data_IF_759327554624
#
_entry.id   IF_759327554624
#
_cell.length_a   1.000
_cell.length_b   1.000
_cell.length_c   1.000
_cell.angle_alpha   90.00
_cell.angle_beta   90.00
_cell.angle_gamma   90.00
#
_symmetry.space_group_name_H-M   'P 1'
#
loop_
_entity.id
_entity.type
_entity.pdbx_description
1 polymer ?
#
# COMPACT_ATOMS: atom_id res chain seq x y z
N UNK A 1 25.23 -19.17 -9.34
CA UNK A 1 24.79 -17.71 -8.85
C UNK A 1 24.35 -17.53 -7.67
N UNK A 2 25.21 -16.29 -6.68
CA UNK A 2 25.24 -16.23 -5.26
C UNK A 2 24.15 -15.79 -5.11
N UNK A 3 22.94 -16.22 -4.34
CA UNK A 3 22.37 -15.19 -3.60
C UNK A 3 22.11 -13.90 -3.77
N UNK A 4 22.24 -13.38 -4.66
CA UNK A 4 22.29 -11.94 -4.31
C UNK A 4 20.94 -11.36 -3.61
N UNK A 5 21.10 -10.47 -2.25
CA UNK A 5 19.91 -10.31 -1.11
C UNK A 5 18.79 -9.10 -2.08
N UNK A 6 18.38 -10.14 -2.07
CA UNK A 6 16.74 -9.17 -1.99
C UNK A 6 16.60 -7.95 -1.31
N UNK A 7 16.39 -7.19 -1.68
CA UNK A 7 16.75 -5.52 -0.93
C UNK A 7 15.08 -5.60 -1.07
N UNK A 8 13.98 -5.66 -1.88
CA UNK A 8 12.58 -5.10 -1.42
C UNK A 8 11.92 -6.89 -2.54
N UNK A 9 10.61 -6.79 -1.86
CA UNK A 9 9.85 -8.15 -2.08
C UNK A 9 8.64 -7.31 -2.93
N UNK A 10 8.12 -6.56 -2.36
CA UNK A 10 6.41 -6.02 -2.55
C UNK A 10 6.55 -5.13 -3.55
N UNK A 11 5.63 -5.24 -4.05
CA UNK A 11 4.99 -3.92 -5.26
C UNK A 11 3.32 -3.86 -5.45
N UNK A 12 2.95 -3.25 -5.49
CA UNK A 12 1.14 -2.85 -5.87
C UNK A 12 1.20 -3.89 -7.23
N UNK A 13 0.12 -4.45 -7.12
CA UNK A 13 -0.20 -4.89 -8.24
C UNK A 13 -0.15 -4.11 -9.90
N UNK A 14 -1.29 -3.18 -9.09
CA UNK A 14 -1.65 -2.15 -10.42
C UNK A 14 -0.22 -1.34 -10.47
N UNK A 15 1.06 -0.95 -9.81
CA UNK A 15 2.03 -0.77 -10.09
C UNK A 15 3.19 -1.61 -11.17
N UNK A 16 2.80 -2.95 -10.67
CA UNK A 16 3.65 -3.70 -12.12
C UNK A 16 2.93 -4.31 -12.73
N UNK A 17 1.61 -3.98 -12.83
CA UNK A 17 1.18 -4.13 -14.13
C UNK A 17 1.40 -3.02 -15.20
N UNK A 18 1.24 -1.94 -14.73
CA UNK A 18 1.95 -0.41 -15.31
C UNK A 18 3.28 -0.70 -15.69
N UNK A 19 4.11 -0.89 -14.91
CA UNK A 19 5.49 -1.37 -15.76
C UNK A 19 5.49 -2.52 -16.51
N UNK A 20 4.97 -3.77 -16.74
CA UNK A 20 4.74 -4.07 -17.74
C UNK A 20 4.44 -3.84 -19.04
N UNK A 21 3.23 -2.86 -19.27
CA UNK A 21 2.88 -1.99 -19.90
C UNK A 21 3.65 -1.11 -21.00
N UNK A 22 4.65 -0.83 -19.61
CA UNK A 22 5.19 0.53 -20.42
C UNK A 22 6.76 -0.69 -21.07
N UNK A 23 6.79 -1.30 -20.18
CA UNK A 23 7.90 -2.21 -20.93
C UNK A 23 7.53 -2.22 -22.28
N UNK A 24 6.36 -3.17 -22.78
CA UNK A 24 5.85 -4.06 -23.83
C UNK A 24 5.65 -2.50 -24.55
N UNK A 25 4.93 -1.25 -24.27
CA UNK A 25 4.58 0.05 -25.65
C UNK A 25 5.92 0.46 -26.27
N UNK A 26 7.25 -0.26 -24.99
CA UNK A 26 8.45 0.78 -25.82
C UNK A 26 9.24 -0.45 -26.29
N UNK A 27 9.07 -1.45 -26.39
CA UNK A 27 9.78 -2.42 -26.73
C UNK A 27 10.28 -2.45 -28.10
N UNK A 28 9.83 -1.57 -29.36
CA UNK A 28 10.42 -0.79 -30.87
C UNK A 28 11.30 0.10 -30.37
N UNK A 29 10.83 1.11 -29.91
CA UNK A 29 11.97 2.45 -29.43
C UNK A 29 13.24 2.05 -28.64
N UNK A 30 13.10 0.94 -27.47
CA UNK A 30 14.38 0.58 -27.31
C UNK A 30 15.08 -0.82 -27.52
N UNK A 31 14.57 -1.02 -29.00
CA UNK A 31 15.17 -2.09 -29.69
C UNK A 31 16.91 -1.86 -30.17
N UNK A 32 17.37 -2.38 -29.97
CA UNK A 32 19.32 -2.32 -29.84
C UNK A 32 19.89 -1.42 -28.78
N UNK A 33 18.89 -0.77 -27.80
CA UNK A 33 19.52 -0.07 -26.76
C UNK A 33 19.98 -0.78 -25.58
N UNK A 34 20.86 0.03 -24.64
CA UNK A 34 20.86 -0.59 -23.64
C UNK A 34 19.51 0.01 -22.75
N UNK A 35 19.59 -0.83 -21.44
CA UNK A 35 18.21 -0.12 -20.29
C UNK A 35 18.84 0.61 -19.62
N UNK A 36 18.31 1.48 -19.04
CA UNK A 36 18.81 2.10 -18.04
C UNK A 36 17.96 2.69 -17.12
N UNK A 37 17.85 1.97 -16.20
CA UNK A 37 17.16 2.33 -14.74
C UNK A 37 17.57 3.30 -14.27
N UNK A 38 17.01 5.10 -14.42
CA UNK A 38 17.34 6.52 -13.66
C UNK A 38 16.80 6.84 -12.47
N UNK A 39 16.91 6.26 -11.45
CA UNK A 39 16.75 6.09 -9.99
C UNK A 39 16.93 4.62 -9.52
N UNK A 40 17.72 5.04 -8.42
CA UNK A 40 18.60 3.51 -7.47
C UNK A 40 17.42 3.25 -6.42
N UNK A 41 16.09 4.04 -6.05
CA UNK A 41 15.13 3.67 -5.33
C UNK A 41 14.40 2.66 -4.91
N UNK A 42 13.22 2.95 -4.24
CA UNK A 42 12.38 1.68 -4.32
C UNK A 42 11.50 1.65 -5.62
N UNK A 43 10.95 2.34 -6.25
CA UNK A 43 10.71 2.20 -7.84
C UNK A 43 11.70 1.60 -8.84
N UNK A 44 12.51 2.62 -8.64
CA UNK A 44 13.69 1.81 -9.40
C UNK A 44 14.24 0.48 -9.42
N UNK A 45 14.40 -0.23 -7.69
CA UNK A 45 14.61 -1.21 -7.88
C UNK A 45 13.09 -2.63 -8.24
N UNK A 46 12.22 -2.20 -7.71
CA UNK A 46 10.78 -2.81 -7.82
C UNK A 46 10.89 -3.37 -10.03
N UNK A 47 10.90 -1.94 -10.72
CA UNK A 47 11.36 -1.67 -12.22
C UNK A 47 12.28 -3.22 -12.52
N UNK A 48 13.39 -3.14 -11.83
CA UNK A 48 14.56 -3.96 -12.34
C UNK A 48 14.02 -5.63 -11.99
N UNK A 49 13.55 -5.39 -10.64
CA UNK A 49 12.91 -7.50 -10.66
C UNK A 49 11.60 -7.59 -12.07
N UNK A 50 10.93 -6.62 -12.21
CA UNK A 50 10.28 -6.38 -13.06
C UNK A 50 10.41 -6.96 -14.37
N UNK A 51 11.64 -6.21 -15.07
CA UNK A 51 12.30 -6.33 -16.38
C UNK A 51 13.11 -8.03 -16.37
N UNK A 52 13.58 -8.34 -15.09
CA UNK A 52 13.81 -9.74 -14.71
C UNK A 52 13.20 -10.83 -14.90
N UNK A 53 11.76 -10.32 -14.49
CA UNK A 53 10.55 -11.53 -14.74
C UNK A 53 10.13 -11.58 -16.38
N UNK A 54 10.11 -10.15 -16.94
CA UNK A 54 9.92 -10.46 -18.02
C UNK A 54 11.14 -11.01 -18.86
N UNK A 55 12.21 -11.45 -18.53
CA UNK A 55 13.26 -12.55 -19.24
C UNK A 55 14.39 -11.32 -19.59
N UNK A 56 13.84 -9.57 -19.06
CA UNK A 56 15.18 -8.88 -19.45
C UNK A 56 16.05 -8.22 -18.59
N UNK A 57 17.68 -9.00 -18.62
CA UNK A 57 18.65 -8.67 -17.69
C UNK A 57 19.43 -8.24 -17.95
N UNK A 58 19.43 -7.51 -19.31
CA UNK A 58 20.45 -6.41 -19.60
C UNK A 58 20.50 -4.91 -19.18
N UNK A 59 20.11 -4.62 -18.08
CA UNK A 59 20.24 -3.34 -17.94
C UNK A 59 21.13 -2.55 -16.62
N UNK A 60 20.62 -1.55 -16.53
CA UNK A 60 21.93 -0.80 -15.37
C UNK A 60 21.15 0.00 -14.98
N UNK A 61 21.72 0.29 -13.48
CA UNK A 61 21.12 2.20 -13.11
C UNK A 61 22.08 3.23 -12.90
N UNK A 62 21.45 4.68 -13.15
CA UNK A 62 22.27 5.78 -12.60
C UNK A 62 21.34 6.35 -11.57
N UNK A 63 21.88 7.15 -10.93
CA UNK A 63 21.58 8.27 -9.87
C UNK A 63 22.34 8.95 -9.78
N UNK A 64 21.43 10.72 -9.35
CA UNK A 64 22.60 11.82 -8.95
C UNK A 64 23.27 11.64 -7.74
N UNK A 65 22.51 10.77 -7.22
CA UNK A 65 23.36 10.79 -5.53
C UNK A 65 25.17 10.22 -5.52
N UNK A 66 26.16 10.98 -5.82
CA UNK A 66 27.52 10.32 -5.62
C UNK A 66 27.49 9.14 -5.12
N UNK A 67 27.14 8.80 -3.69
CA UNK A 67 27.45 8.36 -2.65
C UNK A 67 26.98 6.61 -3.27
N UNK A 68 26.10 6.52 -4.07
CA UNK A 68 25.63 5.04 -4.68
C UNK A 68 26.41 4.96 -5.94
N UNK A 69 27.28 5.84 -5.93
CA UNK A 69 27.82 5.19 -7.42
C UNK A 69 28.85 3.94 -7.55
N UNK A 70 28.88 2.98 -7.86
CA UNK A 70 30.09 1.97 -8.00
C UNK A 70 29.26 0.94 -7.03
N UNK A 71 28.29 1.13 -6.38
CA UNK A 71 27.22 -0.06 -5.71
C UNK A 71 26.11 -1.08 -6.65
N UNK A 72 26.94 -1.90 -6.47
CA UNK A 72 25.69 -3.40 -7.33
C UNK A 72 24.61 -2.95 -6.24
N UNK A 73 23.55 -3.05 -7.41
CA UNK A 73 22.24 -3.57 -6.93
C UNK A 73 21.29 -4.43 -7.69
N UNK A 74 20.55 -5.39 -7.76
CA UNK A 74 19.47 -6.01 -8.54
C UNK A 74 20.24 -6.34 -9.54
N UNK A 75 21.91 -7.19 -9.56
CA UNK A 75 22.37 -7.55 -9.93
C UNK A 75 23.31 -7.07 -11.00
N UNK A 76 23.46 -5.75 -11.31
CA UNK A 76 24.18 -4.27 -11.85
C UNK A 76 24.59 -3.47 -10.87
N UNK A 77 25.34 -2.76 -11.35
CA UNK A 77 26.16 -1.71 -10.90
C UNK A 77 25.10 0.02 -11.02
N UNK A 78 25.41 0.43 -10.54
CA UNK A 78 24.60 2.08 -9.88
C UNK A 78 25.96 3.49 -10.40
N UNK A 79 25.46 3.37 -11.75
CA UNK A 79 26.22 4.67 -12.50
C UNK A 79 26.28 6.14 -12.13
N UNK A 80 27.27 6.63 -12.73
CA UNK A 80 27.21 8.38 -12.76
C UNK A 80 25.94 8.67 -14.26
N UNK A 81 24.87 9.88 -13.94
CA UNK A 81 24.10 9.89 -15.25
C UNK A 81 25.52 10.04 -16.65
N UNK A 82 26.65 10.78 -16.26
CA UNK A 82 27.33 11.00 -17.23
C UNK A 82 27.69 9.62 -18.42
N UNK A 83 27.64 8.49 -17.94
CA UNK A 83 27.06 7.24 -18.97
C UNK A 83 26.34 7.71 -20.04
N UNK A 84 24.99 8.12 -19.85
CA UNK A 84 24.19 8.81 -21.02
C UNK A 84 25.15 9.67 -21.63
N UNK A 85 26.06 10.06 -21.51
CA UNK A 85 26.76 11.40 -22.74
C UNK A 85 26.91 10.44 -24.15
N UNK A 86 26.52 9.41 -24.74
CA UNK A 86 26.52 8.80 -25.93
C UNK A 86 25.26 8.25 -26.47
N UNK A 87 24.38 9.30 -26.25
CA UNK A 87 22.76 9.27 -26.04
C UNK A 87 22.10 8.12 -26.95
N UNK A 88 22.61 7.44 -28.12
CA UNK A 88 21.83 6.85 -29.18
C UNK A 88 21.95 5.65 -28.89
N UNK A 89 23.16 5.33 -27.93
CA UNK A 89 22.75 3.50 -27.21
C UNK A 89 22.00 3.20 -26.03
N UNK A 90 21.18 4.56 -25.60
CA UNK A 90 20.61 4.12 -24.34
C UNK A 90 18.93 4.39 -24.55
N UNK A 91 18.15 3.64 -23.67
CA UNK A 91 16.74 3.94 -23.40
C UNK A 91 16.32 4.19 -22.07
N UNK A 92 15.96 5.06 -21.46
CA UNK A 92 15.77 5.63 -19.99
C UNK A 92 14.89 5.11 -19.54
N UNK A 93 14.34 4.84 -18.13
CA UNK A 93 13.51 4.82 -17.61
C UNK A 93 13.67 5.60 -16.19
N UNK A 94 12.80 6.51 -16.31
CA UNK A 94 13.19 7.37 -15.17
C UNK A 94 11.90 6.79 -13.81
N UNK A 95 12.61 6.74 -12.75
CA UNK A 95 12.15 5.74 -11.81
C UNK A 95 11.85 6.75 -10.75
N UNK A 96 11.50 7.65 -10.77
CA UNK A 96 11.84 8.54 -8.94
C UNK A 96 10.54 9.21 -8.88
N UNK A 97 9.89 9.43 -7.40
CA UNK A 97 8.73 10.48 -7.86
C UNK A 97 10.09 12.01 -7.75
N UNK A 98 9.04 12.94 -7.84
CA UNK A 98 9.78 14.37 -8.18
C UNK A 98 10.86 14.35 -9.05
N UNK A 99 10.64 13.80 -10.68
CA UNK A 99 11.23 13.30 -11.46
C UNK A 99 12.05 14.77 -12.01
N UNK A 100 11.61 15.86 -12.11
CA UNK A 100 11.50 17.39 -12.80
C UNK A 100 12.68 17.93 -13.48
N UNK A 101 13.51 17.42 -12.29
CA UNK A 101 15.59 17.85 -12.40
C UNK A 101 15.80 16.51 -13.37
N UNK A 102 15.64 15.70 -12.91
CA UNK A 102 16.08 14.29 -13.72
C UNK A 102 15.50 14.52 -14.91
N UNK A 103 14.93 14.68 -15.54
CA UNK A 103 13.86 14.85 -17.20
C UNK A 103 14.57 16.07 -17.54
N UNK A 104 15.03 17.34 -17.02
CA UNK A 104 15.38 18.27 -17.56
C UNK A 104 16.95 17.80 -17.78
N UNK A 105 17.64 17.46 -17.06
CA UNK A 105 18.56 16.92 -17.64
C UNK A 105 18.96 15.95 -18.64
N UNK A 106 18.05 15.20 -18.95
CA UNK A 106 18.17 13.52 -19.76
C UNK A 106 17.99 14.79 -21.34
N UNK A 107 17.20 15.98 -21.30
CA UNK A 107 16.51 17.34 -22.25
C UNK A 107 18.22 17.82 -22.78
N UNK A 108 18.59 17.75 -21.39
CA UNK A 108 19.33 18.85 -21.94
C UNK A 108 21.15 17.60 -22.25
N UNK A 109 21.13 16.24 -22.40
CA UNK A 109 21.67 15.69 -23.07
C UNK A 109 21.28 14.97 -24.36
N UNK A 110 20.48 15.97 -24.67
CA UNK A 110 19.79 15.52 -25.94
C UNK A 110 18.67 14.33 -26.10
N UNK A 111 18.50 13.86 -24.93
CA UNK A 111 17.21 12.40 -25.23
C UNK A 111 15.83 13.41 -25.03
N UNK A 112 14.80 12.64 -25.74
CA UNK A 112 13.77 13.28 -26.17
C UNK A 112 12.43 11.96 -25.48
N UNK A 113 11.65 12.82 -24.67
CA UNK A 113 10.61 12.19 -23.97
C UNK A 113 9.92 11.58 -24.90
N UNK A 114 9.11 10.17 -25.01
CA UNK A 114 8.58 9.05 -25.32
C UNK A 114 9.12 8.65 -26.60
N UNK A 115 10.73 8.93 -27.08
CA UNK A 115 11.36 8.54 -27.83
C UNK A 115 12.86 7.67 -27.04
N UNK A 116 13.23 8.37 -26.93
CA UNK A 116 14.40 7.59 -25.83
C UNK A 116 14.83 7.51 -24.40
N UNK A 117 13.28 7.66 -23.63
CA UNK A 117 13.09 7.98 -22.23
C UNK A 117 11.41 8.01 -21.87
N UNK A 118 11.18 7.72 -21.20
CA UNK A 118 9.99 7.45 -20.52
C UNK A 118 9.74 7.61 -18.73
N UNK A 119 9.15 8.13 -18.37
CA UNK A 119 8.85 8.23 -16.87
C UNK A 119 7.88 6.99 -16.45
N UNK A 120 8.15 6.54 -15.41
CA UNK A 120 7.45 5.45 -14.70
C UNK A 120 7.08 6.11 -13.51
N UNK A 121 5.37 5.60 -13.27
CA UNK A 121 4.78 6.71 -12.55
C UNK A 121 3.96 5.27 -11.17
N UNK A 122 4.08 5.73 -9.96
CA UNK A 122 3.29 4.90 -8.64
C UNK A 122 2.12 5.38 -9.50
N UNK A 123 1.04 4.07 -10.07
CA UNK A 123 -0.17 4.40 -10.04
C UNK A 123 -0.94 3.95 -8.85
N UNK A 124 -1.07 3.77 -8.17
CA UNK A 124 -1.86 3.49 -6.87
C UNK A 124 -2.68 4.64 -6.66
N UNK A 125 -2.07 5.28 -6.47
CA UNK A 125 -3.23 6.76 -6.34
C UNK A 125 -3.97 7.30 -7.35
N UNK A 126 -3.64 7.28 -8.77
CA UNK A 126 -4.22 7.07 -9.63
C UNK A 126 -5.28 6.12 -9.51
N UNK A 127 -5.17 4.48 -9.74
CA UNK A 127 -6.28 3.43 -9.42
C UNK A 127 -7.01 3.49 -8.03
N UNK A 128 -7.20 4.63 -6.94
CA UNK A 128 -8.13 4.70 -6.11
C UNK A 128 -8.87 6.18 -6.76
N UNK A 129 -8.16 6.58 -7.81
CA UNK A 129 -9.03 7.76 -8.05
C UNK A 129 -10.49 7.24 -9.25
N UNK A 130 -9.57 6.32 -10.24
CA UNK A 130 -10.51 5.39 -11.34
C UNK A 130 -11.26 4.77 -10.43
N UNK A 131 -11.23 4.02 -9.56
CA UNK A 131 -11.91 3.21 -8.85
C UNK A 131 -13.17 3.90 -8.27
N UNK A 132 -12.59 4.87 -7.74
CA UNK A 132 -13.69 5.46 -6.79
C UNK A 132 -14.71 6.33 -7.85
N UNK A 133 -14.62 6.74 -9.01
CA UNK A 133 -15.07 6.82 -10.20
C UNK A 133 -15.88 5.50 -10.80
N UNK A 134 -15.50 4.95 -10.34
CA UNK A 134 -16.86 3.37 -11.49
C UNK A 134 -17.12 2.34 -10.58
N UNK A 135 -18.13 1.68 -11.06
CA UNK A 135 -18.97 0.59 -10.32
C UNK A 135 -19.62 0.98 -9.01
N UNK A 136 -20.75 2.49 -9.49
CA UNK A 136 -21.47 3.12 -8.61
C UNK A 136 -22.69 2.27 -8.39
N UNK A 137 -22.85 1.23 -9.12
CA UNK A 137 -24.03 0.11 -8.88
C UNK A 137 -23.71 -0.86 -8.07
N UNK A 138 -22.53 -1.14 -7.29
CA UNK A 138 -21.64 -2.28 -5.99
C UNK A 138 -22.60 -2.11 -4.67
N UNK A 139 -22.70 -3.37 -4.49
CA UNK A 139 -23.86 -2.91 -2.71
C UNK A 139 -23.02 -3.05 -1.93
N UNK A 140 -21.13 -3.65 -2.29
CA UNK A 140 -20.16 -3.61 -1.32
C UNK A 140 -19.27 -2.63 -0.97
N UNK A 141 -18.58 -2.20 -0.51
CA UNK A 141 -17.42 -1.50 -0.70
C UNK A 141 -16.49 -2.37 0.52
N UNK A 142 -15.30 -1.70 -0.12
CA UNK A 142 -14.19 -2.56 0.71
C UNK A 142 -13.02 -1.01 0.68
N UNK A 143 -12.69 -0.89 1.94
CA UNK A 143 -11.85 -0.09 2.15
C UNK A 143 -10.76 -0.27 2.65
N UNK A 144 -9.39 -0.29 2.51
CA UNK A 144 -8.24 -0.88 3.28
C UNK A 144 -7.02 -0.39 2.71
N UNK A 145 -5.56 -0.80 3.02
CA UNK A 145 -4.46 -0.17 2.69
C UNK A 145 -3.61 -0.91 1.98
N UNK A 146 -2.22 -0.64 1.70
CA UNK A 146 -1.66 -1.37 0.82
C UNK A 146 -1.71 -2.96 0.75
N UNK A 147 -1.61 -3.50 1.52
CA UNK A 147 -1.69 -4.97 1.78
C UNK A 147 -2.91 -5.43 1.09
N UNK A 148 -3.66 -4.52 0.67
CA UNK A 148 -4.82 -4.70 -0.04
C UNK A 148 -4.34 -4.89 -1.86
N UNK A 149 -3.43 -4.12 -1.72
CA UNK A 149 -3.08 -4.06 -3.17
C UNK A 149 -1.82 -4.55 -3.33
N UNK A 150 -0.63 -5.01 -2.67
CA UNK A 150 0.46 -5.60 -2.76
C UNK A 150 0.67 -7.22 -3.01
N UNK A 151 1.32 -7.22 -3.90
CA UNK A 151 2.06 -8.75 -4.51
C UNK A 151 3.43 -8.77 -4.28
N UNK A 152 4.31 -10.40 -4.19
CA UNK A 152 5.48 -10.14 -4.26
C UNK A 152 6.18 -10.01 -5.43
N UNK A 153 7.13 -9.81 -5.80
CA UNK A 153 7.80 -9.33 -6.98
C UNK A 153 8.39 -10.68 -7.42
N UNK A 154 8.61 -11.65 -6.60
CA UNK A 154 9.25 -13.04 -7.41
C UNK A 154 8.35 -13.98 -7.29
N UNK A 155 6.68 -13.94 -6.73
CA UNK A 155 6.40 -15.06 -7.35
C UNK A 155 5.69 -14.69 -8.92
N UNK A 156 5.24 -15.68 -9.50
CA UNK A 156 4.95 -15.70 -10.48
C UNK A 156 3.14 -15.36 -10.87
N UNK A 157 2.47 -15.66 -9.77
CA UNK A 157 1.08 -15.26 -9.32
C UNK A 157 0.90 -14.01 -9.03
N UNK A 158 0.65 -12.92 -9.78
CA UNK A 158 0.63 -11.20 -9.16
C UNK A 158 -1.00 -10.80 -9.41
N UNK A 159 -1.98 -11.45 -8.27
CA UNK A 159 -3.15 -11.30 -7.74
C UNK A 159 -3.24 -11.04 -6.93
N UNK A 160 -3.46 -9.48 -6.68
CA UNK A 160 -3.82 -9.05 -4.91
C UNK A 160 -4.98 -9.11 -4.33
N UNK A 161 -5.65 -9.39 -2.60
CA UNK A 161 -6.55 -9.56 -2.38
C UNK A 161 -8.09 -8.36 -3.05
N UNK A 162 -7.10 -7.58 -3.07
CA UNK A 162 -8.37 -6.84 -3.92
C UNK A 162 -8.73 -6.82 -4.86
N UNK A 163 -7.93 -7.70 -5.75
CA UNK A 163 -8.30 -7.75 -7.48
C UNK A 163 -9.25 -9.47 -7.18
N UNK A 164 -8.86 -10.14 -6.62
CA UNK A 164 -9.67 -11.41 -5.80
C UNK A 164 -10.95 -10.44 -5.39
N UNK A 165 -11.27 -10.18 -4.83
CA UNK A 165 -12.23 -9.28 -4.40
C UNK A 165 -13.37 -8.26 -5.16
N UNK A 166 -12.73 -7.95 -5.79
CA UNK A 166 -13.37 -6.88 -6.84
C UNK A 166 -14.12 -8.08 -8.13
N UNK A 167 -13.51 -9.12 -7.83
CA UNK A 167 -13.60 -10.37 -8.97
C UNK A 167 -15.05 -10.92 -8.74
N UNK A 168 -15.66 -10.77 -7.32
CA UNK A 168 -17.08 -10.87 -6.81
C UNK A 168 -17.93 -10.36 -7.83
N UNK A 169 -17.70 -9.51 -8.37
CA UNK A 169 -18.98 -8.57 -9.39
C UNK A 169 -19.31 -7.43 -8.33
N UNK A 170 -19.59 -7.86 -7.37
CA UNK A 170 -20.69 -6.81 -6.53
C UNK A 170 -20.37 -6.09 -5.53
N UNK A 171 -18.78 -5.87 -5.71
CA UNK A 171 -17.70 -5.20 -4.80
C UNK A 171 -16.69 -3.67 -5.59
N UNK A 172 -16.57 -2.73 -4.25
CA UNK A 172 -16.08 -1.89 -4.77
C UNK A 172 -14.84 -2.06 -3.82
N UNK A 173 -13.65 -1.97 -4.34
CA UNK A 173 -12.69 -1.83 -3.27
C UNK A 173 -11.59 -0.51 -3.87
N UNK A 174 -11.74 0.09 -2.46
CA UNK A 174 -10.88 1.30 -2.62
C UNK A 174 -9.54 1.00 -1.81
N UNK A 175 -8.12 0.99 -1.51
CA UNK A 175 -7.42 1.14 -0.96
C UNK A 175 -6.01 1.46 -1.30
N UNK A 176 -4.83 2.68 -0.55
CA UNK A 176 -3.79 3.35 -0.81
C UNK A 176 -3.27 2.82 0.91
N UNK A 177 -2.36 3.12 0.87
CA UNK A 177 -1.00 2.63 1.79
C UNK A 177 -1.16 4.10 2.37
N UNK A 178 -1.23 3.95 3.56
CA UNK A 178 -1.32 5.23 4.97
C UNK A 178 -2.85 5.74 4.78
N UNK A 179 -4.01 5.14 4.70
CA UNK A 179 -5.16 5.66 4.68
C UNK A 179 -5.27 5.14 6.27
N UNK A 180 -6.04 6.10 7.09
CA UNK A 180 -6.23 6.02 8.69
C UNK A 180 -7.74 5.93 8.30
N UNK A 181 -7.59 5.80 10.22
CA UNK A 181 -9.50 6.30 10.09
C UNK A 181 -10.42 7.19 9.69
N UNK A 182 -9.65 8.72 9.97
CA UNK A 182 -10.45 9.88 9.11
C UNK A 182 -10.24 9.95 7.79
N UNK A 183 -9.50 9.23 7.08
CA UNK A 183 -9.32 8.76 5.79
C UNK A 183 -10.42 7.74 5.15
N UNK A 184 -10.63 6.69 5.90
CA UNK A 184 -11.84 6.04 5.82
C UNK A 184 -13.10 6.67 5.74
N UNK A 185 -13.11 7.05 7.36
CA UNK A 185 -14.65 7.97 7.24
C UNK A 185 -15.06 8.70 6.06
N UNK A 186 -13.85 9.54 5.70
CA UNK A 186 -14.40 11.14 4.58
C UNK A 186 -14.51 10.08 2.95
N UNK A 187 -13.67 8.95 2.89
CA UNK A 187 -13.81 8.20 1.32
C UNK A 187 -15.12 7.17 1.84
N UNK A 188 -15.62 6.63 2.80
CA UNK A 188 -16.92 6.13 2.72
C UNK A 188 -17.95 7.26 2.71
N UNK A 189 -17.95 8.46 3.58
CA UNK A 189 -19.53 9.41 2.95
C UNK A 189 -19.18 9.60 1.36
N UNK A 190 -17.74 10.24 1.42
CA UNK A 190 -18.13 10.52 -0.43
C UNK A 190 -18.25 9.53 -0.84
N UNK A 191 -18.38 8.24 -0.80
CA UNK A 191 -18.82 7.15 -2.09
C UNK A 191 -20.24 6.61 -1.44
N UNK A 192 -20.85 6.44 -0.27
CA UNK A 192 -21.94 6.61 -0.29
C UNK A 192 -23.22 7.76 -0.60
N UNK A 193 -22.46 8.48 -1.45
CA UNK A 193 -23.14 10.04 -2.09
C UNK A 193 -23.10 9.02 -3.89
N UNK A 194 -22.54 8.42 -3.81
CA UNK A 194 -22.20 7.97 -5.60
C UNK A 194 -22.90 6.78 -5.78
N UNK A 195 -22.96 5.63 -4.43
CA UNK A 195 -23.35 4.42 -4.57
C UNK A 195 -24.61 4.22 -3.94
N UNK A 196 -25.69 4.09 -4.84
CA UNK A 196 -27.04 3.86 -4.60
C UNK A 196 -27.32 3.11 -3.67
N UNK A 197 -26.72 1.66 -4.12
CA UNK A 197 -27.08 0.50 -3.71
C UNK A 197 -26.35 0.01 -2.39
N UNK A 198 -25.10 0.76 -2.15
CA UNK A 198 -24.12 0.31 -0.72
C UNK A 198 -25.28 -0.16 0.36
N UNK A 199 -25.04 -1.34 0.84
CA UNK A 199 -25.48 -2.28 2.15
C UNK A 199 -24.65 -2.33 2.81
N UNK A 200 -23.37 -3.21 2.11
CA UNK A 200 -22.28 -3.53 3.48
C UNK A 200 -20.52 -2.61 2.86
N UNK A 201 -20.05 -2.49 3.68
CA UNK A 201 -18.84 -1.98 3.77
C UNK A 201 -17.96 -2.83 4.42
N UNK A 202 -16.76 -3.27 3.91
CA UNK A 202 -15.70 -4.03 4.80
C UNK A 202 -14.48 -3.00 4.93
N UNK A 203 -14.03 -3.01 6.18
CA UNK A 203 -12.72 -1.93 6.52
C UNK A 203 -11.75 -3.20 6.64
N UNK A 204 -10.85 -3.18 5.61
CA UNK A 204 -9.62 -4.24 6.27
C UNK A 204 -8.64 -3.25 6.80
N UNK A 205 -8.22 -3.47 8.27
CA UNK A 205 -8.20 -2.56 9.10
C UNK A 205 -6.30 -3.43 9.27
N UNK A 206 -5.34 -2.75 9.30
CA UNK A 206 -4.25 -3.10 9.85
C UNK A 206 -3.99 -2.03 11.10
N UNK A 207 -4.00 -2.96 12.31
CA UNK A 207 -4.29 -2.38 13.55
C UNK A 207 -3.32 -1.37 13.86
N UNK A 208 -2.01 -1.58 13.02
CA UNK A 208 -1.17 -0.16 13.69
C UNK A 208 -1.68 0.90 13.40
N UNK A 209 -2.39 1.32 12.59
CA UNK A 209 -3.17 2.62 12.26
C UNK A 209 -3.94 2.82 13.49
N UNK A 210 -3.98 2.49 14.32
CA UNK A 210 -4.83 2.40 15.72
C UNK A 210 -3.92 3.05 16.63
N UNK A 211 -2.58 3.34 16.33
CA UNK A 211 -0.93 3.61 17.04
C UNK A 211 -1.66 5.36 17.35
N UNK A 212 -1.42 5.86 18.13
CA UNK A 212 -1.74 7.18 18.67
C UNK A 212 -0.47 8.15 17.47
N UNK A 213 -0.03 8.07 16.46
CA UNK A 213 0.90 8.77 15.65
C UNK A 213 0.80 8.27 14.32
N UNK A 214 0.18 7.38 13.39
CA UNK A 214 -0.13 7.01 12.34
C UNK A 214 -0.73 7.85 11.74
N UNK A 215 -1.91 8.68 12.10
CA UNK A 215 -2.41 9.65 11.33
C UNK A 215 -1.53 11.22 11.18
N UNK A 216 -0.76 11.28 12.28
CA UNK A 216 0.20 12.52 11.72
C UNK A 216 1.17 12.44 10.48
N UNK A 217 1.32 11.28 10.56
CA UNK A 217 3.01 11.08 9.20
C UNK A 217 2.37 11.82 8.51
N UNK A 218 3.25 13.22 7.77
CA UNK A 218 2.92 13.51 6.36
C UNK A 218 2.86 12.99 5.58
N UNK A 219 3.45 11.75 5.25
CA UNK A 219 3.50 10.90 4.08
C UNK A 219 2.38 9.88 4.18
N UNK A 220 1.17 10.04 4.86
CA UNK A 220 -0.08 9.70 5.55
C UNK A 220 -1.10 10.39 4.98
N UNK A 221 -1.11 11.54 4.46
CA UNK A 221 -1.91 12.29 4.12
C UNK A 221 -2.87 12.63 3.06
N UNK A 222 -2.05 12.39 1.87
CA UNK A 222 -2.73 11.69 0.98
C UNK A 222 -3.22 13.02 0.00
N UNK A 223 -2.69 14.13 0.55
CA UNK A 223 -3.26 15.44 0.14
C UNK A 223 -4.28 16.04 -0.98
N UNK A 224 -3.13 15.52 -2.41
CA UNK A 224 -3.74 15.79 -3.44
C UNK A 224 -4.72 14.68 -4.17
N UNK A 225 -4.78 13.51 -3.50
CA UNK A 225 -5.41 12.31 -3.90
C UNK A 225 -7.18 12.78 -3.37
N UNK A 226 -7.35 13.49 -1.74
CA UNK A 226 -8.62 13.26 -1.02
C UNK A 226 -9.09 15.19 -1.46
N UNK A 227 -7.99 15.85 -2.21
CA UNK A 227 -8.55 16.68 -2.79
C UNK A 227 -9.43 16.44 -4.15
N UNK A 228 -8.83 15.28 -4.82
CA UNK A 228 -9.27 15.24 -6.39
C UNK A 228 -10.52 14.33 -5.83
N UNK A 229 -10.55 13.21 -4.93
CA UNK A 229 -11.74 12.57 -4.82
C UNK A 229 -13.21 13.86 -4.15
N UNK A 230 -12.84 14.86 -4.12
CA UNK A 230 -13.68 15.54 -3.03
C UNK A 230 -14.34 16.66 -4.18
N UNK A 231 -13.74 16.61 -4.93
CA UNK A 231 -14.10 17.63 -6.34
C UNK A 231 -14.84 16.37 -7.41
N UNK A 232 -14.40 14.85 -7.55
CA UNK A 232 -15.19 14.33 -8.03
C UNK A 232 -16.05 13.02 -7.82
N UNK A 233 -16.64 13.64 -5.93
CA UNK A 233 -18.00 13.67 -5.55
C UNK A 233 -19.03 14.72 -5.98
N UNK A 234 -18.61 15.46 -6.39
CA UNK A 234 -19.47 16.71 -6.82
C UNK A 234 -20.04 17.24 -6.03
N UNK A 235 -19.77 17.28 -4.28
CA UNK A 235 -20.24 17.61 -3.04
C UNK A 235 -19.50 19.09 -2.81
N UNK A 236 -20.57 20.11 -2.80
CA UNK A 236 -19.55 21.28 -3.03
C UNK A 236 -19.76 21.87 -1.16
N UNK A 237 -20.95 21.10 -0.19
CA UNK A 237 -21.27 21.66 1.02
C UNK A 237 -20.79 20.30 1.71
N UNK A 238 -19.84 19.77 1.90
CA UNK A 238 -19.17 18.89 3.23
C UNK A 238 -18.56 19.19 4.48
N UNK A 239 -18.47 20.24 4.57
CA UNK A 239 -18.06 20.68 5.94
C UNK A 239 -17.11 19.57 6.79
N UNK A 240 -16.82 18.79 6.78
CA UNK A 240 -16.27 18.06 7.42
C UNK A 240 -14.91 17.45 6.48
N UNK A 241 -15.33 17.02 5.22
CA UNK A 241 -14.57 17.11 4.29
C UNK A 241 -13.60 18.02 4.21
N UNK A 242 -13.97 19.34 4.11
CA UNK A 242 -13.22 20.57 3.94
C UNK A 242 -12.22 20.65 5.37
N UNK A 243 -12.83 20.41 6.56
CA UNK A 243 -12.16 20.50 7.60
C UNK A 243 -10.43 19.09 7.83
N UNK A 244 -11.21 18.33 7.00
CA UNK A 244 -10.28 17.43 7.10
C UNK A 244 -8.74 17.67 6.05
N UNK A 245 -9.45 18.20 5.26
CA UNK A 245 -8.76 18.94 4.00
C UNK A 245 -7.88 19.61 4.98
N UNK A 246 -8.02 20.82 5.19
CA UNK A 246 -7.02 21.47 6.27
C UNK A 246 -6.58 21.22 6.89
N UNK A 247 -6.60 19.60 7.68
CA UNK A 247 -5.60 19.30 8.73
C UNK A 247 -4.62 18.70 7.91
N UNK A 248 -5.22 17.87 6.85
CA UNK A 248 -4.16 17.14 5.83
C UNK A 248 -3.00 18.50 5.82
N UNK A 249 -3.13 20.09 5.10
CA UNK A 249 -2.68 20.32 5.17
C UNK A 249 -1.49 20.89 5.56
N UNK A 250 -2.10 21.21 6.92
CA UNK A 250 -1.19 21.20 8.44
C UNK A 250 -0.49 20.45 8.32
N UNK A 251 -0.77 19.29 8.81
CA UNK A 251 0.21 17.77 8.55
C UNK A 251 1.10 17.62 7.63
N UNK A 252 0.53 17.97 6.21
CA UNK A 252 1.66 17.97 5.18
C UNK A 252 3.29 18.23 5.79
N UNK A 253 2.78 19.94 5.94
CA UNK A 253 4.42 20.85 6.11
C UNK A 253 4.76 20.51 7.25
N UNK A 254 4.27 19.07 8.50
CA UNK A 254 4.87 19.29 9.69
C UNK A 254 5.96 18.11 9.57
N UNK A 255 6.82 18.30 9.17
CA UNK A 255 8.17 17.14 9.40
C UNK A 255 8.85 17.01 10.21
N UNK A 256 8.63 18.04 11.86
CA UNK A 256 8.93 17.27 12.68
C UNK A 256 8.70 15.70 13.52
N UNK A 257 8.02 15.04 12.95
CA UNK A 257 7.34 14.10 12.99
C UNK A 257 8.32 12.75 12.52
N UNK A 258 9.34 12.06 13.47
CA UNK A 258 9.78 10.96 13.09
C UNK A 258 9.25 9.86 12.59
N UNK A 259 9.17 8.85 11.61
CA UNK A 259 8.78 8.14 11.81
C UNK A 259 9.92 6.78 12.08
N UNK A 260 9.80 6.44 12.60
CA UNK A 260 10.29 5.41 13.36
C UNK A 260 9.92 4.04 12.80
N UNK A 261 8.96 3.89 12.67
CA UNK A 261 8.14 2.29 11.92
C UNK A 261 8.58 2.06 10.75
N UNK A 262 8.93 3.19 9.93
CA UNK A 262 9.83 2.28 8.74
C UNK A 262 10.64 1.57 8.70
N UNK A 263 11.22 0.75 7.94
CA UNK A 263 11.99 -0.36 7.85
C UNK A 263 13.32 0.37 7.20
N UNK A 264 14.77 0.42 7.82
CA UNK A 264 15.71 0.86 6.93
C UNK A 264 16.29 -0.07 6.04
N UNK A 265 16.27 0.48 4.66
CA UNK A 265 16.45 0.01 3.68
C UNK A 265 18.05 0.01 3.42
N UNK A 266 18.88 0.40 3.95
CA UNK A 266 20.01 0.63 3.53
C UNK A 266 20.60 -0.59 3.01
N UNK A 267 22.03 -0.80 2.58
CA UNK A 267 22.45 -2.17 1.54
C UNK A 267 23.71 -2.96 3.25
N UNK A 268 23.83 -2.15 3.25
CA UNK A 268 25.37 -2.59 4.48
C UNK A 268 24.87 -2.77 6.26
N UNK A 269 23.15 -3.39 5.73
CA UNK A 269 22.98 -4.22 7.45
C UNK A 269 23.65 -5.51 7.73
N UNK A 270 24.12 -5.60 8.65
CA UNK A 270 24.36 -6.61 8.92
C UNK A 270 23.10 -7.56 9.49
N UNK A 271 22.92 -8.64 9.20
CA UNK A 271 22.14 -9.45 9.52
C UNK A 271 21.47 -9.19 11.01
N UNK A 272 22.32 -9.22 11.89
CA UNK A 272 21.86 -8.99 13.57
C UNK A 272 21.54 -7.39 13.59
N UNK A 273 21.88 -6.26 12.57
CA UNK A 273 20.88 -4.93 12.77
C UNK A 273 19.92 -4.94 12.04
N UNK A 274 19.25 -5.65 11.19
CA UNK A 274 17.93 -6.26 10.62
C UNK A 274 17.19 -6.80 11.02
N UNK A 275 17.73 -7.78 12.20
CA UNK A 275 16.71 -8.65 12.63
C UNK A 275 16.25 -7.80 14.16
N UNK A 276 17.44 -6.89 14.53
CA UNK A 276 16.80 -5.76 15.62
C UNK A 276 15.58 -4.93 15.41
N UNK A 277 15.76 -4.36 13.84
CA UNK A 277 15.06 -3.89 13.06
C UNK A 277 13.70 -4.06 13.01
N UNK A 278 13.78 -5.34 12.79
CA UNK A 278 12.39 -6.46 12.75
C UNK A 278 11.75 -6.24 14.19
N UNK A 279 12.24 -6.63 14.85
CA UNK A 279 11.84 -6.74 16.48
C UNK A 279 11.41 -5.12 16.85
N UNK A 280 12.19 -3.96 16.58
CA UNK A 280 11.46 -2.98 16.87
C UNK A 280 10.46 -2.87 16.30
N UNK A 281 10.09 -2.69 15.07
CA UNK A 281 8.95 -2.96 13.86
C UNK A 281 7.84 -3.62 14.58
N UNK A 282 8.26 -4.66 15.26
CA UNK A 282 6.86 -5.40 15.91
C UNK A 282 6.54 -4.70 17.08
N UNK A 283 7.37 -4.18 17.61
CA UNK A 283 7.22 -4.10 18.76
C UNK A 283 6.44 -2.22 18.60
N UNK A 284 6.50 -1.77 17.93
CA UNK A 284 6.16 -0.52 17.53
C UNK A 284 4.69 -0.58 16.85
N UNK A 285 4.61 -1.42 16.07
CA UNK A 285 3.22 -1.17 15.61
C UNK A 285 2.24 -2.63 15.91
N UNK A 286 2.58 -3.57 17.08
CA UNK A 286 2.05 -3.99 17.15
C UNK A 286 1.94 -4.46 19.12
N UNK A 287 3.02 -3.92 19.89
CA UNK A 287 2.67 -4.28 21.33
C UNK A 287 2.62 -3.01 21.63
N UNK A 288 1.61 -1.95 20.88
CA UNK A 288 2.02 -0.59 21.62
C UNK A 288 0.84 -0.46 22.79
N UNK A 289 0.61 0.58 23.61
CA UNK A 289 -0.80 0.55 24.89
C UNK A 289 -1.39 1.55 23.82
N UNK A 290 -3.19 0.63 23.58
CA UNK A 290 -4.14 1.36 22.82
C UNK A 290 -4.83 2.71 23.74
N UNK A 291 -4.96 3.65 23.19
CA UNK A 291 -5.33 5.24 23.70
C UNK A 291 -6.82 5.15 22.99
N UNK A 292 -8.15 4.93 24.26
CA UNK A 292 -9.02 5.29 23.64
C UNK A 292 -9.70 6.48 23.31
N UNK A 293 -8.44 7.59 23.99
CA UNK A 293 -8.73 9.01 23.63
C UNK A 293 -7.69 9.48 22.78
N UNK A 294 -8.22 8.86 21.02
CA UNK A 294 -7.51 9.19 19.83
C UNK A 294 -8.20 9.32 18.75
N UNK A 295 -7.97 10.64 18.06
CA UNK A 295 -8.29 10.26 16.90
C UNK A 295 -8.89 9.28 16.05
N UNK A 296 -8.11 8.11 16.11
CA UNK A 296 -8.67 6.47 15.05
C UNK A 296 -9.41 6.44 15.72
N UNK A 297 -9.98 6.59 17.01
CA UNK A 297 -10.75 5.96 18.02
C UNK A 297 -11.93 6.60 17.55
N UNK A 298 -12.21 8.40 17.68
CA UNK A 298 -12.97 9.13 17.15
C UNK A 298 -13.88 8.26 15.93
N UNK A 299 -12.64 8.27 15.28
CA UNK A 299 -13.14 8.08 13.66
C UNK A 299 -13.60 6.81 13.53
N UNK A 300 -13.42 5.79 14.63
CA UNK A 300 -13.78 4.64 14.63
C UNK A 300 -15.36 4.61 14.74
N UNK A 301 -15.55 5.13 15.88
CA UNK A 301 -17.35 5.32 16.10
C UNK A 301 -17.64 6.54 15.57
N UNK A 302 -16.87 7.35 14.42
CA UNK A 302 -18.18 8.05 13.54
C UNK A 302 -18.43 7.18 12.18
N UNK A 303 -17.08 6.06 12.00
CA UNK A 303 -17.61 5.44 10.85
C UNK A 303 -18.77 4.42 11.15
N UNK A 304 -18.74 3.84 12.25
CA UNK A 304 -19.68 2.72 13.05
C UNK A 304 -21.06 3.97 13.05
N UNK A 305 -21.63 5.15 13.51
CA UNK A 305 -22.16 5.79 13.70
C UNK A 305 -23.13 5.96 12.49
N UNK A 306 -22.16 6.52 11.44
CA UNK A 306 -22.53 6.84 10.18
C UNK A 306 -23.12 5.81 9.83
N UNK A 307 -22.34 4.49 9.31
CA UNK A 307 -22.82 3.47 8.99
C UNK A 307 -24.29 3.09 9.54
N UNK A 308 -24.94 2.72 10.93
CA UNK A 308 -25.82 2.53 11.58
C UNK A 308 -26.89 3.66 11.01
N UNK A 309 -26.80 4.89 10.89
CA UNK A 309 -27.44 6.40 10.71
C UNK A 309 -28.34 5.94 9.35
N UNK A 310 -27.48 5.72 8.33
CA UNK A 310 -27.89 5.82 6.68
C UNK A 310 -28.05 3.70 6.38
N UNK A 311 -27.95 2.96 7.67
CA UNK A 311 -28.75 1.80 7.52
C UNK A 311 -27.98 0.54 7.10
N UNK A 312 -26.25 0.54 6.77
CA UNK A 312 -25.27 0.51 6.04
C UNK A 312 -24.53 -0.83 7.30
N UNK A 313 -24.33 -2.22 6.93
CA UNK A 313 -23.93 -3.15 7.74
C UNK A 313 -22.44 -2.39 7.22
N UNK A 314 -21.51 -2.69 8.95
CA UNK A 314 -20.18 -2.27 8.42
C UNK A 314 -19.59 -3.71 9.28
N UNK A 315 -18.56 -4.20 8.74
CA UNK A 315 -17.42 -5.31 9.49
C UNK A 315 -16.36 -4.66 9.30
N UNK A 316 -15.59 -4.90 10.30
CA UNK A 316 -13.69 -4.61 10.19
C UNK A 316 -13.55 -5.90 10.24
N UNK A 317 -12.39 -6.11 9.34
CA UNK A 317 -11.79 -7.38 8.94
C UNK A 317 -10.32 -6.92 9.67
N UNK A 318 -10.10 -7.33 10.95
CA UNK A 318 -8.60 -7.59 11.15
C UNK A 318 -7.43 -8.21 10.56
N UNK A 319 -6.75 -7.62 9.77
CA UNK A 319 -6.10 -8.05 8.99
C UNK A 319 -4.70 -8.78 9.46
N UNK A 320 -4.35 -10.02 9.37
CA UNK A 320 -3.21 -10.99 9.65
C UNK A 320 -2.03 -10.56 9.91
N UNK A 321 -1.28 -10.75 11.16
CA UNK A 321 -0.32 -10.65 11.43
C UNK A 321 1.07 -11.82 11.46
N UNK A 322 2.07 -11.53 11.36
CA UNK A 322 3.13 -12.65 11.59
C UNK A 322 3.47 -12.99 13.39
N UNK A 323 2.03 -13.64 13.61
CA UNK A 323 2.10 -14.02 15.01
C UNK A 323 3.20 -14.38 15.86
N UNK A 324 4.05 -15.40 15.01
CA UNK A 324 4.88 -16.14 15.19
C UNK A 324 6.08 -15.33 15.33
N UNK A 325 6.43 -14.51 14.68
CA UNK A 325 7.48 -13.64 14.46
C UNK A 325 7.46 -12.83 16.16
N UNK A 326 5.98 -12.56 16.34
CA UNK A 326 5.87 -12.40 17.72
C UNK A 326 5.84 -12.69 18.90
N UNK A 327 5.53 -13.71 18.37
CA UNK A 327 6.24 -14.80 20.07
C UNK A 327 7.41 -15.17 19.84
N UNK A 328 8.41 -15.44 18.88
CA UNK A 328 9.48 -15.54 18.62
C UNK A 328 10.54 -14.31 19.35
N UNK A 329 9.74 -12.88 19.37
CA UNK A 329 10.83 -11.85 20.03
C UNK A 329 10.29 -11.81 21.27
N UNK A 330 9.15 -11.89 21.74
CA UNK A 330 8.65 -11.48 22.94
C UNK A 330 8.08 -12.42 23.55
N UNK A 331 7.83 -13.66 23.39
CA UNK A 331 6.97 -14.63 23.90
C UNK A 331 5.64 -14.70 24.42
N UNK A 332 4.94 -14.46 25.53
CA UNK A 332 3.62 -14.37 26.26
C UNK A 332 3.45 -13.33 26.32
N UNK A 333 4.33 -12.21 25.92
CA UNK A 333 3.89 -11.08 26.03
C UNK A 333 3.09 -10.45 25.27
N UNK A 334 4.54 -11.11 24.00
CA UNK A 334 3.29 -10.62 22.90
C UNK A 334 1.70 -10.81 22.41
N UNK A 335 1.02 -12.40 22.65
CA UNK A 335 -0.12 -12.70 22.89
C UNK A 335 -1.10 -11.29 23.86
N UNK A 336 -0.37 -11.12 25.01
CA UNK A 336 -1.15 -10.53 25.84
C UNK A 336 -1.58 -8.48 25.56
N UNK A 337 -0.28 -8.46 25.02
CA UNK A 337 0.01 -7.24 24.97
C UNK A 337 -1.22 -6.58 23.46
N UNK A 338 -0.69 -7.87 22.35
CA UNK A 338 -1.71 -7.40 21.31
C UNK A 338 -3.35 -8.13 21.68
N UNK A 339 -3.04 -8.69 22.24
CA UNK A 339 -5.03 -9.56 22.92
C UNK A 339 -5.87 -8.39 23.78
N UNK A 340 -4.83 -7.85 24.51
CA UNK A 340 -5.76 -6.31 25.23
C UNK A 340 -5.79 -5.21 23.58
N UNK A 341 -5.08 -4.59 23.06
CA UNK A 341 -5.50 -3.99 21.72
C UNK A 341 -6.57 -4.49 21.30
N UNK A 342 -6.84 -5.81 20.27
CA UNK A 342 -8.02 -6.13 19.98
C UNK A 342 -9.05 -6.53 20.84
N UNK A 343 -9.18 -6.35 22.19
CA UNK A 343 -9.98 -6.68 23.08
C UNK A 343 -10.85 -5.35 22.93
N UNK A 344 -10.18 -4.00 23.00
CA UNK A 344 -10.16 -2.81 23.34
C UNK A 344 -11.33 -2.44 21.92
N UNK A 345 -10.72 -2.80 20.74
CA UNK A 345 -11.32 -2.69 19.28
C UNK A 345 -12.36 -3.48 18.89
N UNK A 346 -12.37 -4.58 19.75
CA UNK A 346 -13.67 -5.41 19.78
C UNK A 346 -14.85 -4.92 20.16
N UNK A 347 -14.75 -4.50 21.76
CA UNK A 347 -15.94 -3.79 22.31
C UNK A 347 -16.22 -2.40 21.96
N UNK A 348 -15.57 -2.54 21.18
CA UNK A 348 -15.74 -0.67 20.28
C UNK A 348 -16.92 -1.11 19.64
N UNK A 349 -16.38 -1.64 18.60
CA UNK A 349 -17.08 -2.31 17.30
C UNK A 349 -18.30 -3.12 17.60
N UNK A 350 -18.38 -3.35 18.30
CA UNK A 350 -19.60 -4.49 19.12
C UNK A 350 -20.49 -3.02 19.64
N UNK A 351 -20.23 -2.70 20.54
CA UNK A 351 -21.22 -1.77 21.11
C UNK A 351 -21.94 -0.20 20.18
N UNK A 352 -21.18 -0.01 18.90
CA UNK A 352 -21.27 0.62 17.40
C UNK A 352 -22.16 0.18 16.68
N UNK A 353 -22.28 -1.59 16.86
CA UNK A 353 -23.39 -2.23 16.32
C UNK A 353 -22.51 -2.86 14.91
N UNK A 354 -21.38 -2.40 14.82
CA UNK A 354 -20.71 -3.35 13.90
C UNK A 354 -20.14 -4.93 13.91
N UNK A 355 -19.45 -5.55 13.02
CA UNK A 355 -19.46 -6.87 12.90
C UNK A 355 -17.80 -6.61 12.56
N UNK A 356 -17.35 -7.85 13.01
CA UNK A 356 -15.94 -8.44 13.08
C UNK A 356 -15.64 -9.55 12.72
N UNK A 357 -14.47 -9.75 11.59
CA UNK A 357 -13.92 -10.89 10.97
C UNK A 357 -11.94 -10.76 11.58
N UNK A 358 -12.03 -11.18 12.67
CA UNK A 358 -10.58 -11.09 13.15
C UNK A 358 -9.57 -12.74 12.22
N UNK A 359 -8.86 -12.03 11.62
CA UNK A 359 -7.82 -12.94 10.85
C UNK A 359 -6.49 -12.40 11.37
N UNK A 360 -6.25 -11.71 12.47
CA UNK A 360 -5.05 -11.84 12.97
C UNK A 360 -3.90 -13.09 13.26
N UNK A 361 -4.22 -14.30 13.45
CA UNK A 361 -3.43 -15.21 13.78
C UNK A 361 -3.97 -16.24 12.82
N UNK A 362 -4.53 -15.83 11.39
CA UNK A 362 -4.73 -16.62 10.25
C UNK A 362 -3.85 -17.29 9.57
N UNK A 363 -2.87 -16.65 9.46
CA UNK A 363 -1.54 -16.54 8.27
C UNK A 363 -0.30 -17.20 9.53
N UNK A 364 -0.04 -18.09 9.18
CA UNK A 364 1.65 -19.05 9.57
C UNK A 364 2.74 -17.71 9.32
N UNK A 365 3.89 -18.31 9.88
CA UNK A 365 4.95 -16.82 9.16
C UNK A 365 5.22 -16.92 7.89
N UNK A 366 5.35 -18.30 7.31
CA UNK A 366 5.71 -18.65 5.87
C UNK A 366 4.79 -18.01 4.67
N UNK A 367 3.45 -17.38 5.24
CA UNK A 367 3.14 -16.45 4.20
C UNK A 367 2.89 -14.92 4.11
N UNK A 368 4.03 -14.60 4.82
CA UNK A 368 4.73 -13.14 5.05
C UNK A 368 6.14 -12.99 4.18
N UNK A 369 6.03 -11.70 3.78
CA UNK A 369 7.17 -11.43 3.34
C UNK A 369 7.93 -10.42 4.36
N UNK A 370 9.06 -10.81 5.22
CA UNK A 370 9.78 -10.38 6.40
C UNK A 370 11.44 -10.20 5.72
N UNK A 371 11.51 -9.71 5.26
CA UNK A 371 12.95 -8.80 4.54
C UNK A 371 13.68 -7.96 5.12
N UNK A 372 13.05 -6.53 5.95
CA UNK A 372 13.16 -5.58 6.46
C UNK A 372 12.53 -5.31 7.82
N UNK A 373 10.89 -5.33 7.35
CA UNK A 373 9.88 -5.37 8.60
C UNK A 373 9.28 -6.68 8.30
N UNK A 374 8.88 -7.00 9.93
CA UNK A 374 7.75 -8.40 10.06
C UNK A 374 6.75 -8.37 8.99
N UNK A 375 6.53 -7.71 8.68
CA UNK A 375 4.85 -7.65 7.92
C UNK A 375 5.06 -6.76 6.44
N UNK A 376 5.59 -7.36 5.43
CA UNK A 376 6.05 -6.11 4.22
C UNK A 376 4.99 -6.66 3.27
N UNK A 377 4.74 -7.50 3.03
CA UNK A 377 3.29 -7.76 2.37
C UNK A 377 3.17 -9.33 2.85
N UNK A 378 2.08 -10.05 1.76
CA UNK A 378 2.03 -11.51 2.04
C UNK A 378 1.87 -12.30 0.62
N UNK A 379 2.56 -13.86 0.64
CA UNK A 379 2.73 -14.28 -0.36
C UNK A 379 1.10 -14.90 -0.69
N UNK A 380 0.97 -15.37 -1.71
CA UNK A 380 -0.12 -15.55 -3.01
C UNK A 380 -0.76 -16.82 -1.92
N UNK A 381 -0.64 -17.38 -1.19
CA UNK A 381 -1.06 -18.86 -0.64
C UNK A 381 -1.96 -17.74 0.62
N UNK A 382 -1.09 -16.93 1.33
CA UNK A 382 -1.71 -15.97 2.57
C UNK A 382 -2.81 -15.18 1.39
N UNK A 383 -2.57 -14.59 0.73
CA UNK A 383 -3.78 -13.95 0.07
C UNK A 383 -5.05 -14.26 -0.60
N UNK A 384 -4.82 -15.48 -0.67
CA UNK A 384 -6.22 -16.48 -1.64
C UNK A 384 -6.61 -16.59 -0.01
N UNK A 385 -6.12 -17.20 1.05
CA UNK A 385 -6.67 -17.40 2.23
C UNK A 385 -7.75 -16.07 2.57
N UNK A 386 -6.84 -15.26 2.92
CA UNK A 386 -7.49 -14.33 3.30
C UNK A 386 -8.97 -13.57 2.46
N UNK A 387 -8.75 -13.74 1.00
CA UNK A 387 -9.68 -13.54 0.48
C UNK A 387 -11.17 -14.55 0.66
N UNK A 388 -10.69 -15.50 0.73
CA UNK A 388 -11.83 -16.43 0.70
C UNK A 388 -12.17 -15.97 1.99
N UNK A 389 -11.74 -16.27 3.30
CA UNK A 389 -12.48 -15.72 4.66
C UNK A 389 -13.33 -14.53 4.17
N UNK A 390 -13.13 -13.48 3.79
CA UNK A 390 -14.01 -12.64 3.76
C UNK A 390 -15.35 -12.64 2.92
N UNK A 391 -14.77 -13.73 1.51
CA UNK A 391 -15.98 -13.99 1.04
C UNK A 391 -16.62 -14.49 1.42
N UNK A 392 -16.67 -15.93 2.11
CA UNK A 392 -17.32 -16.74 2.96
C UNK A 392 -18.14 -15.28 4.04
N UNK A 393 -17.72 -14.66 4.67
CA UNK A 393 -18.41 -13.60 5.27
C UNK A 393 -19.52 -12.53 4.75
N UNK A 394 -19.06 -12.75 3.60
CA UNK A 394 -19.66 -11.67 3.00
C UNK A 394 -20.96 -12.37 2.39
N UNK A 395 -20.64 -14.11 2.09
CA UNK A 395 -22.17 -14.78 1.97
C UNK A 395 -22.98 -15.26 2.94
N UNK A 396 -22.00 -14.90 3.84
CA UNK A 396 -23.18 -15.98 5.14
C UNK A 396 -24.02 -14.28 5.39
N UNK A 397 -23.66 -13.38 5.33
CA UNK A 397 -24.40 -11.87 5.49
C UNK A 397 -26.03 -11.73 4.42
N UNK A 398 -25.86 -12.32 3.26
CA UNK A 398 -26.80 -12.75 2.37
C UNK A 398 -27.30 -13.92 2.90
N UNK A 399 -27.48 -14.98 3.44
CA UNK A 399 -28.12 -16.35 3.39
C UNK A 399 -29.31 -15.75 4.76
N UNK A 400 -28.75 -14.78 5.71
CA UNK A 400 -29.52 -14.56 7.23
C UNK A 400 -30.81 -13.88 6.85
N UNK A 401 -31.12 -13.37 5.39
CA UNK A 401 -32.40 -12.54 5.06
C UNK A 401 -33.25 -13.11 4.10
N UNK A 402 -32.81 -14.74 3.70
CA UNK A 402 -34.07 -15.32 3.22
C UNK A 402 -34.21 -16.44 4.20
N UNK A 403 -34.14 -17.01 5.71
CA UNK A 403 -34.68 -17.63 5.80
C UNK A 403 -35.43 -16.88 7.35
N UNK A 404 -36.22 -16.08 6.70
CA UNK A 404 -37.35 -15.33 7.48
C UNK A 404 -38.54 -15.31 7.21
N UNK A 405 -39.11 -15.98 6.49
CA UNK A 405 -40.54 -15.83 6.45
C UNK A 405 -41.36 -17.17 6.50
#
# INVERSE_FOLDING_TARGET
MGKEDIVIECIAEESFNNFCEIVDATSILRQDKQIVIFGAGIMGMQFAYTLQQLGINNFVFCDNDSQKWGVRLVGTTINNPMLLQNGDNYFVYLAMENYEECATQLEEMGFKMGIDWVNLTNCSERKLLDSFEKNDDAHVLILGDCTVSTVSVQEKYKVSIGEILRKTGDTKVLALNGLYMRSYYNILRLCKNRMKYLQEVYVLLNVDIMENRYFLYPKNQHGRVMKELYKKSKKTDDKEMQDFLQVIEEREKGTSILDLSSPNRYKHLSEKEVENQRRVHMKLNFLYHISENTESMEYLHHILDFCRNVGIKITFVIMPINYERGEEYFGDEFRTRYGEIITVLQRHIINGKGSILDLSYLLPQGDFICLRSTNEGILEHGRKLIAEKIVERMKKGCQSEWSGH
#
